data_IF_847652155960
#
_entry.id   IF_847652155960
#
_cell.length_a   1.000
_cell.length_b   1.000
_cell.length_c   1.000
_cell.angle_alpha   90.00
_cell.angle_beta   90.00
_cell.angle_gamma   90.00
#
_symmetry.space_group_name_H-M   'P 1'
#
loop_
_entity.id
_entity.type
_entity.pdbx_description
1 polymer ?
#
# COMPACT_ATOMS: atom_id res chain seq x y z
N UNK A 1 -3.04 -11.75 -0.73
CA UNK A 1 -1.84 -11.13 -1.25
C UNK A 1 -1.09 -12.55 -1.29
N UNK A 2 -1.58 -13.36 -2.79
CA UNK A 2 0.05 -14.02 -3.09
C UNK A 2 1.04 -12.87 -3.59
N UNK A 3 2.29 -13.08 -2.92
CA UNK A 3 2.76 -11.71 -3.02
C UNK A 3 3.74 -12.38 -4.45
N UNK A 4 2.73 -11.53 -5.33
CA UNK A 4 3.27 -11.04 -6.80
C UNK A 4 4.80 -10.69 -6.24
N UNK A 5 5.66 -11.55 -6.37
CA UNK A 5 6.83 -11.59 -6.55
C UNK A 5 7.69 -10.37 -7.62
N UNK A 6 7.96 -9.60 -7.21
CA UNK A 6 8.77 -8.54 -8.03
C UNK A 6 9.80 -9.05 -8.83
N UNK A 7 9.33 -8.95 -10.15
CA UNK A 7 9.98 -9.98 -11.52
C UNK A 7 11.84 -9.34 -11.05
N UNK A 8 12.04 -8.98 -10.19
CA UNK A 8 13.80 -9.18 -9.85
C UNK A 8 14.25 -9.68 -9.21
N UNK A 9 13.76 -10.88 -8.78
CA UNK A 9 15.13 -12.09 -8.31
C UNK A 9 14.69 -13.73 -8.41
N UNK A 10 14.30 -14.33 -9.40
CA UNK A 10 14.04 -15.30 -9.30
C UNK A 10 15.82 -15.52 -9.94
N UNK A 11 16.64 -16.72 -9.65
CA UNK A 11 17.69 -17.37 -9.95
C UNK A 11 17.44 -18.10 -11.18
N UNK A 12 18.46 -17.58 -11.77
CA UNK A 12 18.20 -18.59 -13.43
C UNK A 12 18.21 -19.90 -13.28
N UNK A 13 16.76 -20.94 -12.92
CA UNK A 13 17.20 -22.41 -13.86
C UNK A 13 16.49 -22.39 -14.79
N UNK A 14 17.07 -22.06 -16.24
CA UNK A 14 16.67 -22.50 -17.45
C UNK A 14 15.19 -23.01 -17.42
N UNK A 15 14.31 -22.58 -17.32
CA UNK A 15 12.73 -22.58 -17.65
C UNK A 15 12.32 -21.87 -19.18
N UNK A 16 12.31 -21.83 -20.04
CA UNK A 16 12.05 -21.14 -21.19
C UNK A 16 11.32 -19.64 -21.12
N UNK A 17 11.81 -18.81 -20.81
CA UNK A 17 10.92 -17.43 -20.49
C UNK A 17 10.62 -17.18 -22.13
N UNK A 18 8.88 -17.36 -22.06
CA UNK A 18 8.19 -17.12 -23.64
C UNK A 18 8.47 -15.69 -23.67
N UNK A 19 9.16 -15.32 -24.16
CA UNK A 19 9.69 -14.17 -25.33
C UNK A 19 8.56 -13.14 -25.15
N UNK A 20 7.46 -13.75 -25.97
CA UNK A 20 6.19 -12.64 -26.26
C UNK A 20 4.72 -13.60 -25.40
N UNK A 21 4.13 -13.16 -24.63
CA UNK A 21 3.35 -13.50 -23.92
C UNK A 21 2.18 -12.24 -23.11
N UNK A 22 0.73 -12.59 -22.80
CA UNK A 22 -0.02 -11.82 -22.20
C UNK A 22 -0.71 -12.75 -21.76
N UNK A 23 -0.85 -12.45 -20.45
CA UNK A 23 -1.48 -13.42 -18.95
C UNK A 23 -2.99 -12.60 -18.60
N UNK A 24 -3.70 -12.74 -18.90
CA UNK A 24 -5.08 -12.23 -18.19
C UNK A 24 -5.44 -13.14 -16.68
N UNK A 25 -5.54 -12.27 -15.84
CA UNK A 25 -5.77 -13.16 -14.06
C UNK A 25 -6.63 -12.31 -13.81
N UNK A 26 -7.03 -12.44 -12.58
CA UNK A 26 -7.56 -11.58 -11.17
C UNK A 26 -7.73 -12.45 -10.41
N UNK A 27 -8.59 -11.48 -9.37
CA UNK A 27 -8.99 -12.52 -8.34
C UNK A 27 -10.93 -11.78 -8.25
N UNK A 28 -11.55 -12.79 -7.62
CA UNK A 28 -12.86 -12.83 -6.64
C UNK A 28 -12.35 -12.53 -5.31
N UNK A 29 -12.78 -11.77 -4.45
CA UNK A 29 -12.33 -11.50 -3.36
C UNK A 29 -13.72 -11.28 -2.14
N UNK A 30 -13.76 -12.10 -0.98
CA UNK A 30 -14.58 -12.06 -0.05
C UNK A 30 -14.01 -11.61 0.95
N UNK A 31 -14.81 -11.10 2.12
CA UNK A 31 -13.93 -10.89 3.78
C UNK A 31 -15.08 -11.06 4.34
N UNK A 32 -14.74 -11.61 5.73
CA UNK A 32 -15.22 -11.15 7.06
C UNK A 32 -14.84 -10.51 7.96
N UNK A 33 -15.91 -9.44 8.46
CA UNK A 33 -15.60 -8.76 9.30
C UNK A 33 -16.50 -8.98 10.69
N UNK A 34 -15.69 -9.21 12.03
CA UNK A 34 -16.28 -8.89 12.95
C UNK A 34 -15.35 -7.79 13.76
N UNK A 35 -16.27 -6.59 14.37
CA UNK A 35 -16.25 -5.70 15.02
C UNK A 35 -17.13 -5.55 16.08
N UNK A 36 -16.76 -5.97 17.46
CA UNK A 36 -17.47 -5.90 18.79
C UNK A 36 -17.73 -4.56 19.03
N UNK A 37 -17.38 -3.05 18.49
CA UNK A 37 -17.44 -2.06 19.22
C UNK A 37 -18.54 -0.99 18.26
N UNK A 38 -18.52 -1.90 17.15
CA UNK A 38 -19.56 -1.63 16.05
C UNK A 38 -20.40 -2.65 15.48
N UNK A 39 -21.02 -3.37 16.35
CA UNK A 39 -21.68 -4.59 15.97
C UNK A 39 -21.85 -5.26 14.36
N UNK A 40 -20.78 -5.06 14.19
CA UNK A 40 -20.30 -5.64 12.54
C UNK A 40 -20.00 -7.49 12.84
N UNK A 41 -20.59 -7.99 12.04
CA UNK A 41 -20.50 -9.63 11.70
C UNK A 41 -21.04 -9.62 10.56
N UNK A 42 -20.15 -9.34 9.48
CA UNK A 42 -20.75 -9.75 8.09
C UNK A 42 -19.68 -10.15 7.42
N UNK A 43 -20.11 -11.48 6.78
CA UNK A 43 -19.37 -12.30 5.35
C UNK A 43 -19.92 -10.91 3.71
N UNK A 44 -19.43 -10.59 2.94
CA UNK A 44 -19.04 -9.74 2.33
C UNK A 44 -18.79 -9.79 0.91
N UNK A 45 -18.70 -9.66 -0.07
CA UNK A 45 -18.03 -9.25 -1.23
C UNK A 45 -17.11 -8.05 -1.13
N UNK A 46 -15.41 -8.65 -1.12
CA UNK A 46 -14.40 -7.54 -1.28
C UNK A 46 -14.21 -6.73 -2.35
N UNK A 47 -13.79 -7.35 -3.42
CA UNK A 47 -13.23 -7.11 -4.59
C UNK A 47 -13.38 -8.08 -5.73
N UNK A 48 -13.29 -7.05 -6.48
CA UNK A 48 -13.14 -7.87 -8.24
C UNK A 48 -11.93 -7.34 -8.32
N UNK A 49 -11.14 -8.30 -8.89
CA UNK A 49 -9.65 -6.99 -9.65
C UNK A 49 -9.50 -8.33 -11.26
N UNK A 50 -9.45 -7.18 -11.66
CA UNK A 50 -8.93 -7.39 -13.39
C UNK A 50 -7.38 -7.52 -13.27
N UNK A 51 -6.59 -8.28 -13.75
CA UNK A 51 -5.02 -7.85 -14.28
C UNK A 51 -4.93 -8.55 -15.64
N UNK A 52 -3.78 -7.83 -15.88
CA UNK A 52 -3.21 -8.25 -17.39
C UNK A 52 -1.58 -7.87 -17.68
N UNK A 53 -0.91 -8.72 -17.18
CA UNK A 53 0.57 -8.78 -17.39
C UNK A 53 0.72 -8.77 -19.07
N UNK A 54 2.05 -8.17 -19.72
CA UNK A 54 2.38 -8.65 -20.85
C UNK A 54 3.93 -8.62 -20.98
N UNK A 55 4.58 -9.20 -21.84
CA UNK A 55 6.04 -9.28 -22.77
C UNK A 55 6.10 -9.77 -23.76
N UNK A 56 6.56 -8.70 -24.44
CA UNK A 56 7.03 -8.62 -26.06
C UNK A 56 8.23 -7.91 -26.00
N UNK A 57 9.91 -9.13 -26.35
CA UNK A 57 10.85 -8.00 -26.75
C UNK A 57 11.41 -7.78 -25.54
N UNK A 58 11.69 -6.24 -26.03
CA UNK A 58 12.13 -5.35 -24.72
C UNK A 58 11.29 -4.57 -23.80
N UNK A 59 9.68 -4.96 -24.65
CA UNK A 59 8.98 -4.01 -23.52
C UNK A 59 8.40 -5.23 -22.71
N UNK A 60 7.85 -4.69 -21.48
CA UNK A 60 6.80 -5.39 -20.60
C UNK A 60 5.39 -4.43 -20.12
N UNK A 61 4.50 -4.86 -19.69
CA UNK A 61 3.80 -4.12 -18.93
C UNK A 61 2.89 -5.07 -17.65
N UNK A 62 1.96 -3.54 -16.85
CA UNK A 62 1.00 -4.76 -16.02
C UNK A 62 0.00 -3.27 -16.21
N UNK A 63 -1.31 -4.02 -15.91
CA UNK A 63 -2.59 -3.53 -16.11
C UNK A 63 -3.33 -4.08 -14.50
N UNK A 64 -3.85 -3.25 -13.78
CA UNK A 64 -4.85 -3.60 -12.68
C UNK A 64 -5.81 -2.84 -12.33
N UNK A 65 -7.10 -3.10 -12.40
CA UNK A 65 -8.33 -2.69 -12.31
C UNK A 65 -9.03 -3.07 -11.06
N UNK A 66 -9.43 -2.65 -10.23
CA UNK A 66 -10.99 -2.84 -9.01
C UNK A 66 -11.71 -2.42 -9.32
N UNK A 67 -12.39 -3.33 -8.89
CA UNK A 67 -14.05 -3.25 -8.69
C UNK A 67 -14.65 -3.24 -7.51
N UNK A 68 -15.62 -2.67 -6.85
CA UNK A 68 -15.57 -2.42 -5.32
C UNK A 68 -17.29 -2.29 -5.15
N UNK A 69 -18.02 -1.92 -4.02
CA UNK A 69 -19.44 -1.71 -3.92
C UNK A 69 -20.26 -2.48 -3.75
N UNK A 70 -21.93 -1.81 -3.23
CA UNK A 70 -22.89 -2.99 -3.32
C UNK A 70 -22.59 -3.79 -1.94
N UNK A 71 -21.67 -4.10 -0.94
CA UNK A 71 -21.17 -4.61 0.03
C UNK A 71 -20.36 -4.01 1.09
N UNK A 72 -20.34 -4.37 2.23
CA UNK A 72 -19.83 -3.83 3.12
C UNK A 72 -18.62 -4.04 3.08
N UNK A 73 -17.64 -2.76 3.27
CA UNK A 73 -18.16 -1.31 4.15
C UNK A 73 -18.84 -0.59 2.72
N UNK A 74 -19.72 -0.92 1.81
CA UNK A 74 -19.63 0.37 0.82
C UNK A 74 -21.51 0.23 0.64
N UNK A 75 -21.88 -0.55 1.90
CA UNK A 75 -23.65 -0.80 1.53
C UNK A 75 -24.02 0.65 1.41
N UNK A 76 -23.77 1.98 1.52
CA UNK A 76 -24.31 2.59 1.06
C UNK A 76 -24.62 3.10 -0.32
N UNK A 77 -23.81 2.37 -1.25
CA UNK A 77 -23.80 2.25 -2.99
C UNK A 77 -24.96 1.16 -2.92
N UNK A 78 -25.85 1.00 -4.12
CA UNK A 78 -26.63 0.11 -4.83
C UNK A 78 -25.86 -1.05 -5.83
N UNK A 79 -24.73 -1.24 -5.95
CA UNK A 79 -24.23 -1.74 -6.80
C UNK A 79 -23.35 -2.44 -7.31
N UNK A 80 -22.26 -3.68 -7.27
CA UNK A 80 -20.81 -3.69 -7.17
C UNK A 80 -20.27 -2.81 -8.54
N UNK A 81 -19.23 -2.74 -8.30
CA UNK A 81 -18.81 -1.28 -10.01
C UNK A 81 -19.40 0.33 -9.42
N UNK A 82 -19.90 0.38 -8.12
CA UNK A 82 -20.27 1.75 -7.85
C UNK A 82 -18.99 2.67 -7.26
N UNK A 83 -17.83 1.75 -6.94
CA UNK A 83 -16.93 2.08 -6.44
C UNK A 83 -15.39 1.29 -7.19
N UNK A 84 -15.00 2.34 -8.24
CA UNK A 84 -13.67 1.31 -8.92
C UNK A 84 -12.76 2.15 -9.70
N UNK A 85 -11.59 1.40 -9.74
CA UNK A 85 -10.11 2.04 -9.74
C UNK A 85 -9.02 1.81 -10.31
N UNK A 86 -8.52 1.92 -11.36
CA UNK A 86 -6.94 1.53 -11.41
C UNK A 86 -6.03 1.48 -10.36
N UNK A 87 -5.46 0.05 -9.83
CA UNK A 87 -4.65 0.43 -8.91
C UNK A 87 -2.87 0.52 -9.87
N UNK A 88 -2.82 0.50 -10.75
CA UNK A 88 -1.36 0.03 -12.10
C UNK A 88 -1.69 0.08 -13.12
N UNK A 89 -1.10 0.56 -13.85
CA UNK A 89 -1.29 0.42 -15.76
C UNK A 89 0.08 1.10 -16.05
N UNK A 90 1.23 0.48 -16.70
CA UNK A 90 2.24 0.80 -17.35
C UNK A 90 2.96 0.17 -18.12
N UNK A 91 3.83 0.79 -18.97
CA UNK A 91 4.77 0.20 -19.63
C UNK A 91 6.03 0.40 -19.38
N UNK A 92 7.38 -1.01 -19.41
CA UNK A 92 8.22 -0.75 -19.33
C UNK A 92 8.83 -1.46 -20.44
N UNK A 93 10.31 -0.17 -20.44
CA UNK A 93 11.16 -0.76 -21.58
C UNK A 93 12.21 -1.25 -20.52
N UNK A 94 12.77 -2.44 -21.14
CA UNK A 94 14.27 -2.68 -20.47
C UNK A 94 15.24 -2.54 -22.10
N UNK A 95 16.02 -1.35 -21.22
CA UNK A 95 17.45 -0.33 -21.99
C UNK A 95 18.02 -1.83 -22.29
N UNK A 96 18.80 -2.42 -21.87
CA UNK A 96 19.49 -3.48 -20.95
C UNK A 96 19.11 -4.78 -20.04
N UNK A 97 20.67 -5.45 -19.58
CA UNK A 97 19.86 -6.50 -18.56
C UNK A 97 19.90 -5.75 -16.70
N UNK A 98 20.42 -4.43 -16.58
CA UNK A 98 20.24 -3.66 -15.57
C UNK A 98 19.73 -2.65 -15.69
N UNK A 99 19.09 -2.20 -16.76
CA UNK A 99 18.47 -0.74 -16.99
C UNK A 99 16.81 -1.00 -17.48
N UNK A 100 16.13 -0.46 -16.36
CA UNK A 100 14.40 -0.57 -17.39
C UNK A 100 13.45 1.27 -17.27
N UNK A 101 12.73 1.13 -17.77
CA UNK A 101 12.27 2.96 -17.71
C UNK A 101 10.81 2.51 -17.52
N UNK A 102 10.06 2.35 -16.83
CA UNK A 102 8.25 2.57 -16.87
C UNK A 102 7.75 4.16 -16.82
N UNK A 103 6.49 3.52 -17.46
CA UNK A 103 6.33 4.84 -18.03
C UNK A 103 4.15 4.59 -17.51
N UNK A 104 3.74 5.66 -17.04
CA UNK A 104 2.10 5.27 -16.69
C UNK A 104 2.14 5.37 -15.26
N UNK A 105 0.60 4.76 -14.89
CA UNK A 105 0.34 4.58 -13.41
C UNK A 105 1.73 3.44 -12.70
N UNK A 106 2.42 3.78 -11.90
CA UNK A 106 3.41 2.99 -11.64
C UNK A 106 3.50 3.47 -9.56
N UNK A 107 3.90 2.11 -9.25
CA UNK A 107 4.53 2.11 -7.82
C UNK A 107 5.78 3.42 -7.15
N UNK A 108 4.98 5.07 -6.54
CA UNK A 108 6.58 5.52 -6.16
C UNK A 108 7.28 4.44 -4.89
N UNK A 109 8.78 4.77 -5.51
CA UNK A 109 10.12 4.31 -4.51
C UNK A 109 10.03 4.67 -3.34
N UNK A 110 9.77 4.48 -2.12
CA UNK A 110 9.77 4.95 -1.12
C UNK A 110 9.53 3.60 -0.34
N UNK A 111 10.56 3.28 0.74
CA UNK A 111 10.64 2.35 1.55
C UNK A 111 10.87 0.60 0.91
N UNK A 112 10.00 0.03 1.25
CA UNK A 112 9.93 -1.38 0.92
C UNK A 112 9.28 -1.35 -0.41
N UNK A 113 9.24 -2.47 -1.59
CA UNK A 113 8.79 -2.43 -2.78
C UNK A 113 8.40 -3.80 -2.85
N UNK A 114 7.10 -4.62 -2.92
CA UNK A 114 6.09 -3.64 -3.31
C UNK A 114 5.39 -3.15 -1.91
N UNK A 115 5.60 -3.96 -0.74
CA UNK A 115 4.90 -4.18 0.56
C UNK A 115 5.65 -3.80 1.63
N UNK A 116 5.59 -2.85 2.77
CA UNK A 116 5.98 -2.84 3.79
C UNK A 116 5.90 -4.27 4.92
N UNK A 117 4.65 -4.73 4.95
CA UNK A 117 4.50 -5.54 5.95
C UNK A 117 3.72 -7.01 4.99
N UNK A 118 3.40 -7.79 5.86
CA UNK A 118 2.75 -9.20 5.34
C UNK A 118 1.08 -9.02 5.90
N UNK A 119 0.75 -7.85 6.44
CA UNK A 119 -0.49 -8.06 6.37
C UNK A 119 -1.37 -7.65 5.23
N UNK A 120 -2.82 -7.87 5.19
CA UNK A 120 -3.33 -7.38 4.19
C UNK A 120 -4.08 -5.68 4.24
N UNK A 121 -4.16 -5.42 5.30
CA UNK A 121 -4.82 -4.46 5.62
C UNK A 121 -3.26 -2.91 5.44
N UNK A 122 -2.14 -3.44 5.22
CA UNK A 122 -1.15 -2.58 5.50
C UNK A 122 -0.61 -1.63 6.77
N UNK A 123 0.45 -0.75 6.42
CA UNK A 123 0.78 -0.63 8.06
C UNK A 123 -0.17 1.04 7.93
N UNK A 124 0.23 1.97 8.86
CA UNK A 124 -0.02 3.17 8.91
C UNK A 124 0.27 4.13 8.16
N UNK A 125 1.48 3.87 7.47
CA UNK A 125 2.34 4.51 6.47
C UNK A 125 1.34 4.33 4.94
N UNK A 126 0.54 3.07 5.12
CA UNK A 126 -0.74 3.02 3.57
C UNK A 126 -1.51 4.35 3.92
N UNK A 127 -2.13 4.33 5.49
CA UNK A 127 -2.97 5.29 5.84
C UNK A 127 -2.28 6.81 5.48
N UNK A 128 -1.57 7.27 6.02
CA UNK A 128 -0.37 8.58 5.67
C UNK A 128 -0.17 8.49 4.05
N UNK A 129 -0.68 7.65 3.52
CA UNK A 129 -0.27 8.08 1.65
C UNK A 129 1.09 7.93 1.04
N UNK A 130 1.82 6.63 1.82
CA UNK A 130 3.50 6.47 1.59
C UNK A 130 3.56 5.46 1.46
N UNK A 131 3.11 4.55 2.23
CA UNK A 131 3.34 3.05 1.57
C UNK A 131 2.19 2.72 0.09
N UNK A 132 2.44 1.55 -0.61
CA UNK A 132 1.82 1.15 -1.58
C UNK A 132 1.01 2.78 -2.15
N UNK A 133 1.98 3.57 -2.50
CA UNK A 133 1.70 5.10 -3.10
C UNK A 133 1.89 4.62 -4.97
N UNK A 134 0.80 4.75 -5.59
CA UNK A 134 0.68 5.05 -7.51
C UNK A 134 0.42 6.01 -7.53
N UNK A 135 1.49 6.46 -8.75
CA UNK A 135 1.04 8.11 -9.35
C UNK A 135 1.64 7.68 -11.19
N UNK A 136 1.32 8.50 -11.95
CA UNK A 136 1.35 8.70 -13.08
C UNK A 136 3.14 9.51 -13.28
N UNK A 137 3.26 8.72 -14.16
CA UNK A 137 5.15 9.44 -14.43
C UNK A 137 5.74 8.25 -14.83
N UNK A 138 7.21 8.72 -14.90
CA UNK A 138 8.48 7.95 -15.18
C UNK A 138 8.97 7.06 -13.59
N UNK A 139 9.56 6.05 -14.16
CA UNK A 139 10.43 5.62 -12.85
C UNK A 139 11.45 4.70 -13.89
N UNK A 140 12.94 5.09 -13.42
CA UNK A 140 14.01 4.49 -13.69
C UNK A 140 14.35 3.51 -12.80
N UNK A 141 14.94 2.24 -13.43
CA UNK A 141 15.54 1.41 -12.28
C UNK A 141 17.15 1.09 -12.86
N UNK A 142 18.25 1.14 -12.35
CA UNK A 142 19.02 0.34 -12.50
C UNK A 142 19.41 -0.30 -10.96
N UNK A 143 19.81 -1.63 -11.54
CA UNK A 143 20.36 -3.15 -10.87
C UNK A 143 21.56 -3.34 -11.22
N UNK A 144 22.73 -3.54 -9.95
CA UNK A 144 23.85 -4.17 -10.29
C UNK A 144 24.46 -5.04 -9.14
N UNK A 145 24.49 -6.42 -9.43
CA UNK A 145 24.89 -6.46 -8.45
C UNK A 145 24.12 -6.25 -7.01
N UNK A 146 24.62 -6.29 -6.37
CA UNK A 146 24.17 -5.65 -4.50
C UNK A 146 23.46 -4.51 -4.29
N UNK A 147 23.55 -3.75 -5.42
CA UNK A 147 23.03 -2.09 -5.40
C UNK A 147 21.87 -2.15 -6.48
N UNK A 148 20.92 -0.93 -6.03
CA UNK A 148 19.72 -1.10 -6.53
C UNK A 148 19.35 0.71 -6.67
N UNK A 149 18.72 1.10 -7.56
CA UNK A 149 18.58 2.62 -7.50
C UNK A 149 17.44 3.25 -8.60
N UNK A 150 16.61 3.60 -7.86
CA UNK A 150 14.82 3.69 -8.37
C UNK A 150 15.10 4.96 -8.20
N UNK A 151 14.81 5.85 -9.41
CA UNK A 151 14.43 7.37 -10.09
C UNK A 151 13.25 7.35 -10.17
N UNK A 152 12.09 8.30 -9.57
CA UNK A 152 11.14 8.57 -9.87
C UNK A 152 10.76 10.35 -10.34
N UNK A 153 9.80 10.15 -11.44
CA UNK A 153 9.29 11.55 -11.47
C UNK A 153 7.46 11.88 -11.66
N UNK A 154 7.01 11.94 -11.06
CA UNK A 154 5.68 11.89 -11.04
C UNK A 154 4.48 13.43 -11.04
N UNK A 155 4.41 13.52 -12.58
CA UNK A 155 4.00 14.73 -12.96
C UNK A 155 2.30 14.09 -12.68
N UNK A 156 1.65 13.85 -12.41
CA UNK A 156 0.13 13.45 -12.04
C UNK A 156 -0.05 12.65 -10.77
N UNK A 157 -0.91 12.83 -10.06
CA UNK A 157 -1.91 11.72 -8.85
C UNK A 157 -2.11 10.56 -9.86
N UNK A 158 -2.58 9.37 -9.09
CA UNK A 158 -3.11 8.16 -9.76
C UNK A 158 -4.55 8.97 -10.30
N UNK A 159 -5.29 7.48 -11.09
CA UNK A 159 -6.24 8.11 -11.81
C UNK A 159 -7.32 8.10 -10.78
N UNK A 160 -8.35 9.26 -10.77
CA UNK A 160 -9.63 9.07 -9.83
C UNK A 160 -10.75 7.73 -11.12
N UNK A 161 -10.79 7.54 -10.03
CA UNK A 161 -12.05 6.20 -10.52
C UNK A 161 -13.51 6.34 -10.45
N UNK A 162 -14.39 5.54 -10.62
CA UNK A 162 -15.58 5.91 -9.95
C UNK A 162 -16.05 5.62 -8.34
N UNK A 163 -16.79 6.97 -7.72
CA UNK A 163 -17.08 6.78 -6.79
C UNK A 163 -17.96 7.57 -5.79
N UNK A 164 -18.37 8.20 -4.76
CA UNK A 164 -19.36 8.87 -4.32
C UNK A 164 -18.60 10.67 -3.86
N UNK A 165 -17.27 10.45 -3.37
CA UNK A 165 -16.47 11.26 -2.89
C UNK A 165 -15.47 11.69 -4.23
N UNK A 166 -14.63 12.52 -3.45
CA UNK A 166 -12.87 12.54 -4.20
C UNK A 166 -12.07 11.79 -3.94
N UNK A 167 -12.36 10.96 -2.54
CA UNK A 167 -11.23 9.90 -2.35
C UNK A 167 -11.52 8.66 -3.33
N UNK A 168 -12.22 8.71 -4.52
CA UNK A 168 -12.10 7.39 -5.40
C UNK A 168 -10.63 6.94 -6.07
N UNK A 169 -9.86 6.81 -5.32
CA UNK A 169 -8.61 5.71 -5.13
C UNK A 169 -7.82 4.53 -4.79
N UNK A 170 -7.43 4.18 -5.88
CA UNK A 170 -6.67 3.25 -4.66
C UNK A 170 -5.30 3.15 -3.87
N UNK A 171 -4.76 4.50 -3.80
CA UNK A 171 -3.29 4.70 -3.02
C UNK A 171 -4.25 5.96 -1.98
N UNK A 172 -3.59 5.85 -1.34
CA UNK A 172 -4.06 7.18 -0.40
C UNK A 172 -3.16 8.53 -0.65
N UNK A 173 -3.95 9.36 -1.06
CA UNK A 173 -3.62 10.43 -2.30
C UNK A 173 -3.86 12.03 -1.36
N UNK A 174 -3.38 13.02 -1.72
CA UNK A 174 -3.91 14.44 -1.30
C UNK A 174 -4.99 14.46 -2.12
N UNK A 175 -6.11 15.09 -2.13
CA UNK A 175 -7.02 15.30 -2.49
C UNK A 175 -8.06 16.77 -1.88
N UNK A 176 -8.72 17.63 -2.68
CA UNK A 176 -9.52 18.36 -1.63
C UNK A 176 -10.87 17.77 -1.56
N UNK A 177 -10.65 17.81 -0.42
CA UNK A 177 -11.94 17.61 0.42
C UNK A 177 -13.40 18.19 -0.11
N UNK A 178 -14.19 16.72 0.06
CA UNK A 178 -15.33 17.32 0.26
C UNK A 178 -16.26 18.27 1.55
N UNK A 179 -17.45 18.63 1.35
CA UNK A 179 -17.80 19.56 2.07
C UNK A 179 -18.18 18.65 3.60
N UNK A 180 -18.84 17.75 3.39
CA UNK A 180 -19.01 17.08 4.75
C UNK A 180 -17.89 16.65 5.14
N UNK A 181 -16.40 16.37 5.30
CA UNK A 181 -15.19 16.40 5.90
C UNK A 181 -15.38 17.23 6.68
N UNK A 182 -15.51 17.52 8.24
CA UNK A 182 -14.66 18.35 9.17
C UNK A 182 -13.55 18.71 8.94
N UNK A 183 -13.20 19.65 8.70
CA UNK A 183 -11.26 20.80 8.91
C UNK A 183 -10.64 20.23 7.55
N UNK A 184 -11.75 19.80 6.43
CA UNK A 184 -10.80 19.23 5.33
C UNK A 184 -10.18 20.50 4.31
N UNK A 185 -8.77 20.48 3.71
CA UNK A 185 -8.14 21.24 3.26
C UNK A 185 -7.84 20.67 1.72
N UNK A 186 -8.22 22.02 0.89
CA UNK A 186 -8.45 21.97 -0.25
C UNK A 186 -6.95 21.86 -1.13
N UNK A 187 -6.66 21.03 -1.54
CA UNK A 187 -4.58 21.06 -2.17
C UNK A 187 -5.17 19.45 -3.15
N UNK A 188 -4.31 19.68 -4.09
CA UNK A 188 -4.00 18.76 -4.74
C UNK A 188 -2.21 18.29 -4.97
N UNK A 189 -1.58 17.23 -4.81
CA UNK A 189 -0.26 17.03 -5.44
C UNK A 189 0.17 16.93 -6.82
N UNK A 190 0.99 18.16 -7.24
CA UNK A 190 1.10 17.36 -8.56
C UNK A 190 3.22 17.80 -8.34
N UNK A 191 3.79 17.36 -9.76
CA UNK A 191 5.45 17.56 -9.87
C UNK A 191 6.06 16.49 -8.75
N UNK A 192 6.23 15.82 -8.43
CA UNK A 192 7.02 14.62 -7.57
C UNK A 192 7.92 14.32 -7.60
N UNK A 193 9.27 14.46 -7.26
CA UNK A 193 10.63 13.44 -7.48
C UNK A 193 10.62 12.35 -6.14
N UNK A 194 11.07 10.84 -7.01
CA UNK A 194 11.61 10.41 -5.94
C UNK A 194 12.89 9.68 -6.06
N UNK A 195 13.59 8.87 -5.16
CA UNK A 195 14.90 8.29 -5.05
C UNK A 195 14.73 7.62 -3.94
N UNK A 196 15.02 6.29 -4.36
CA UNK A 196 15.63 5.44 -3.51
C UNK A 196 16.87 4.44 -3.49
N UNK A 197 17.53 4.26 -2.85
CA UNK A 197 18.91 3.27 -3.06
C UNK A 197 18.58 2.01 -2.03
N UNK A 198 18.86 0.69 -2.61
CA UNK A 198 19.07 -0.74 -1.72
C UNK A 198 20.00 -1.08 -1.89
N UNK A 199 20.88 -1.51 -0.84
CA UNK A 199 22.21 -2.41 -0.96
C UNK A 199 21.68 -3.89 -0.18
N UNK A 200 22.11 -5.03 -0.88
CA UNK A 200 21.16 -6.25 -0.72
C UNK A 200 22.56 -6.87 -0.18
N UNK A 201 22.62 -7.52 0.60
CA UNK A 201 24.00 -8.72 1.26
C UNK A 201 23.34 -9.85 1.25
N UNK A 202 24.06 -11.01 0.53
CA UNK A 202 24.01 -12.39 1.28
C UNK A 202 25.07 -13.03 2.08
N UNK A 203 24.49 -13.42 3.06
CA UNK A 203 25.35 -14.39 3.93
C UNK A 203 25.23 -15.83 4.39
N UNK A 204 25.08 -16.69 4.00
CA UNK A 204 24.85 -17.84 4.28
C UNK A 204 23.58 -18.36 3.65
N UNK A 205 22.55 -18.29 4.36
CA UNK A 205 20.80 -18.58 4.23
C UNK A 205 20.03 -17.09 4.46
N UNK A 206 20.87 -16.22 5.24
CA UNK A 206 20.27 -15.02 4.68
C UNK A 206 20.71 -13.57 4.05
N UNK A 207 19.89 -13.02 3.75
CA UNK A 207 19.73 -11.65 3.08
C UNK A 207 19.14 -10.88 3.58
N UNK A 208 20.26 -9.66 3.53
CA UNK A 208 20.39 -8.28 4.60
C UNK A 208 19.84 -7.22 3.53
N UNK A 209 18.96 -6.90 3.64
CA UNK A 209 18.70 -5.39 2.86
C UNK A 209 18.59 -4.16 3.30
N UNK A 210 19.24 -3.23 3.24
CA UNK A 210 19.40 -1.51 3.51
C UNK A 210 19.10 -0.57 2.44
N UNK A 211 17.93 0.22 2.98
CA UNK A 211 17.83 1.04 1.70
C UNK A 211 17.37 2.72 2.84
N UNK A 212 17.60 3.27 1.72
CA UNK A 212 17.28 5.17 1.83
C UNK A 212 15.95 5.17 0.76
N UNK A 213 15.39 6.34 1.20
CA UNK A 213 14.44 6.79 0.38
C UNK A 213 14.02 8.11 0.38
N UNK A 214 13.52 9.05 -0.21
CA UNK A 214 13.23 10.80 -0.77
C UNK A 214 12.12 10.81 -1.21
N UNK A 215 11.26 11.64 -1.13
CA UNK A 215 10.28 11.73 -1.62
C UNK A 215 10.25 13.36 -1.40
N UNK A 216 10.16 14.14 -3.07
CA UNK A 216 9.50 15.52 -3.28
C UNK A 216 8.13 15.97 -3.42
N UNK A 217 7.54 16.47 -3.48
CA UNK A 217 6.45 17.21 -4.41
C UNK A 217 5.71 18.35 -3.97
N UNK A 218 5.31 19.05 -5.29
CA UNK A 218 4.79 19.88 -4.60
C UNK A 218 3.05 20.18 -4.34
N UNK A 219 2.32 21.02 -4.28
CA UNK A 219 0.99 20.75 -3.90
C UNK A 219 0.40 22.26 -4.49
N UNK A 220 -0.28 22.17 -5.18
CA UNK A 220 -1.66 23.00 -5.19
C UNK A 220 -2.52 23.75 -4.51
N UNK A 221 -3.04 24.27 -4.32
CA UNK A 221 -4.10 24.79 -3.57
C UNK A 221 -4.75 25.76 -4.74
N UNK A 222 -6.00 24.82 -4.64
CA UNK A 222 -7.46 25.39 -5.33
C UNK A 222 -7.35 27.06 -5.41
N UNK A 223 -7.30 27.43 -4.10
CA UNK A 223 -7.95 28.89 -3.44
C UNK A 223 -7.03 29.42 -4.06
N UNK A 224 -5.76 28.98 -4.57
CA UNK A 224 -4.56 30.25 -4.11
C UNK A 224 -3.87 30.86 -3.33
N UNK A 225 -3.69 30.40 -2.21
CA UNK A 225 -3.88 31.14 -0.95
C UNK A 225 -2.31 30.63 -0.30
N UNK A 226 -2.08 29.85 -1.38
CA UNK A 226 -0.36 29.00 -0.75
C UNK A 226 0.24 28.55 -1.88
N UNK A 227 1.00 29.19 -2.66
CA UNK A 227 1.53 29.07 -3.85
C UNK A 227 3.12 28.15 -3.14
N UNK A 228 3.52 27.51 -1.90
CA UNK A 228 4.56 26.87 -1.81
C UNK A 228 4.36 26.43 -1.11
N UNK A 229 3.14 25.22 -1.24
CA UNK A 229 3.05 24.13 -0.54
C UNK A 229 3.39 22.86 -0.96
N UNK A 230 3.94 21.93 -0.10
CA UNK A 230 4.94 21.10 -0.61
C UNK A 230 5.16 19.78 0.42
N UNK A 231 5.33 18.65 -0.35
CA UNK A 231 5.34 17.20 0.78
C UNK A 231 6.86 16.81 0.85
N UNK A 232 7.51 16.29 1.74
CA UNK A 232 8.61 15.75 2.22
C UNK A 232 8.47 14.38 2.64
N UNK A 233 9.08 13.52 2.28
CA UNK A 233 9.22 12.38 2.99
C UNK A 233 10.71 11.63 2.70
N UNK A 234 11.41 11.16 3.88
CA UNK A 234 12.77 10.74 4.06
C UNK A 234 12.47 9.56 4.60
N UNK A 235 12.77 7.83 4.09
CA UNK A 235 12.45 6.56 4.77
C UNK A 235 14.03 6.07 4.87
N UNK A 236 13.99 5.41 5.93
CA UNK A 236 15.22 4.61 6.71
C UNK A 236 14.55 2.90 6.66
N UNK A 237 15.13 2.24 5.64
CA UNK A 237 14.60 0.34 6.45
C UNK A 237 15.76 0.02 6.35
N UNK A 238 15.39 -1.27 7.05
CA UNK A 238 16.33 -2.65 7.25
C UNK A 238 15.66 -3.87 6.94
N UNK A 239 15.76 -4.90 6.40
CA UNK A 239 15.17 -6.44 5.85
C UNK A 239 16.29 -7.11 6.39
N UNK A 240 15.56 -8.17 6.77
CA UNK A 240 16.49 -9.23 7.05
C UNK A 240 15.42 -10.48 6.71
N UNK A 241 15.89 -11.90 5.84
CA UNK A 241 15.04 -13.00 6.05
C UNK A 241 16.21 -14.45 5.65
N UNK A 242 15.99 -15.07 5.63
CA UNK A 242 16.05 -16.39 5.46
C UNK A 242 14.71 -17.37 4.96
N UNK A 243 14.56 -18.78 4.49
CA UNK A 243 13.56 -19.40 4.05
C UNK A 243 12.62 -19.73 5.39
N UNK A 244 12.68 -19.11 6.32
CA UNK A 244 11.75 -19.29 7.15
C UNK A 244 11.37 -17.78 8.03
N UNK A 245 11.58 -17.20 7.97
CA UNK A 245 11.86 -15.24 8.71
C UNK A 245 12.16 -14.87 7.95
N UNK A 246 11.62 -13.68 8.17
CA UNK A 246 11.65 -12.63 7.40
C UNK A 246 11.05 -11.51 8.79
N UNK A 247 12.31 -10.32 8.83
CA UNK A 247 11.85 -9.35 9.66
C UNK A 247 12.25 -7.89 8.74
N UNK A 248 11.38 -7.11 8.61
CA UNK A 248 11.02 -5.73 7.94
C UNK A 248 11.19 -4.54 9.10
N UNK A 249 12.16 -3.85 8.98
CA UNK A 249 12.53 -2.41 9.94
C UNK A 249 12.18 -1.08 9.14
N UNK A 250 11.12 -0.41 9.33
CA UNK A 250 11.09 1.15 8.31
C UNK A 250 10.54 2.27 9.29
N UNK A 251 11.42 3.65 9.34
CA UNK A 251 10.96 4.71 10.20
C UNK A 251 11.58 5.92 8.47
N UNK A 252 10.08 6.53 8.76
CA UNK A 252 9.68 7.35 7.41
C UNK A 252 9.43 8.86 8.63
N UNK A 253 9.95 9.87 8.04
CA UNK A 253 10.16 11.19 8.68
C UNK A 253 9.21 11.85 7.54
N UNK A 254 7.82 12.27 7.74
CA UNK A 254 7.07 13.01 6.99
C UNK A 254 6.59 14.31 7.29
N UNK A 255 6.49 15.24 6.23
CA UNK A 255 6.36 16.25 6.93
C UNK A 255 6.13 17.15 5.23
N UNK A 256 4.42 17.76 5.18
CA UNK A 256 3.87 18.64 4.88
C UNK A 256 3.39 19.73 4.73
N UNK A 257 4.17 21.09 4.02
CA UNK A 257 4.39 22.40 4.81
C UNK A 257 2.77 22.88 3.79
N UNK A 258 2.69 23.36 4.79
CA UNK A 258 0.95 24.13 4.24
C UNK A 258 1.06 24.91 5.92
N UNK A 259 -0.30 25.77 5.34
CA UNK A 259 -0.48 26.94 6.41
C UNK A 259 -1.31 26.10 7.94
N UNK A 260 -2.27 24.75 7.72
CA UNK A 260 -2.88 23.85 8.36
C UNK A 260 -1.62 22.44 8.80
N UNK A 261 -2.55 22.66 10.47
CA UNK A 261 -1.53 21.26 10.77
C UNK A 261 -1.74 19.85 10.58
N UNK A 262 -2.98 19.49 9.54
CA UNK A 262 -3.11 18.74 8.27
C UNK A 262 -3.53 19.03 7.15
N UNK A 263 -3.27 17.90 6.68
CA UNK A 263 -4.15 18.17 4.62
C UNK A 263 -5.02 16.75 4.05
N UNK A 264 -5.64 17.18 3.86
CA UNK A 264 -6.53 15.32 3.61
C UNK A 264 -6.00 15.10 2.11
N UNK A 265 -6.29 13.35 2.65
CA UNK A 265 -6.23 12.47 1.98
C UNK A 265 -7.75 11.77 1.44
N UNK A 266 -7.20 11.43 0.23
CA UNK A 266 -8.89 10.32 0.22
C UNK A 266 -8.15 8.74 -0.37
N UNK A 267 -8.69 8.01 -0.41
CA UNK A 267 -8.65 6.37 -0.94
C UNK A 267 -10.22 5.54 -0.85
N UNK A 268 -10.54 4.57 -1.63
CA UNK A 268 -11.32 3.41 -1.56
C UNK A 268 -12.59 4.36 -1.25
N UNK A 269 -13.30 5.48 -1.97
CA UNK A 269 -14.39 6.15 -1.60
C UNK A 269 -14.33 7.22 -0.35
N UNK A 270 -13.56 7.28 0.14
CA UNK A 270 -13.36 7.92 1.82
C UNK A 270 -12.55 8.99 1.42
N UNK A 271 -12.96 9.67 2.74
CA UNK A 271 -11.56 11.27 2.80
C UNK A 271 -11.30 11.21 4.37
N UNK A 272 -10.00 11.92 4.68
CA UNK A 272 -9.60 11.57 6.05
C UNK A 272 -8.47 12.64 6.24
N UNK A 273 -8.28 12.84 7.35
CA UNK A 273 -7.28 14.26 7.89
C UNK A 273 -5.86 13.47 7.98
N UNK A 274 -4.77 13.91 7.84
CA UNK A 274 -3.72 13.21 8.24
C UNK A 274 -3.01 14.43 8.48
N UNK A 275 -2.09 14.22 9.85
CA UNK A 275 -1.25 15.13 10.30
C UNK A 275 -0.25 15.51 9.27
N UNK A 276 0.25 16.68 9.42
CA UNK A 276 1.12 17.08 8.47
C UNK A 276 2.63 17.03 8.52
N UNK A 277 3.24 16.65 9.92
CA UNK A 277 4.94 16.16 10.88
C UNK A 277 4.27 15.30 11.83
N UNK A 278 5.12 14.67 11.53
CA UNK A 278 5.92 13.64 12.46
C UNK A 278 6.77 12.46 11.93
N UNK A 279 6.68 11.68 12.83
CA UNK A 279 7.62 10.09 12.19
C UNK A 279 6.93 9.00 12.04
N UNK A 280 6.82 7.95 11.20
CA UNK A 280 6.03 6.94 11.63
C UNK A 280 6.93 5.91 11.48
N UNK A 281 7.04 4.85 12.34
CA UNK A 281 7.23 3.16 12.34
C UNK A 281 6.95 2.51 12.14
N UNK A 282 7.59 1.49 11.26
CA UNK A 282 7.07 -0.07 11.36
C UNK A 282 7.65 -1.38 11.37
N UNK A 283 7.02 -1.75 11.32
CA UNK A 283 8.22 -3.33 12.46
C UNK A 283 7.25 -4.79 11.73
N UNK A 284 7.61 -5.63 10.98
CA UNK A 284 7.08 -6.74 10.73
C UNK A 284 7.80 -8.01 10.76
N UNK A 285 7.70 -9.09 11.36
CA UNK A 285 7.93 -10.00 11.83
C UNK A 285 6.69 -11.46 10.96
N UNK A 286 7.86 -11.87 10.38
CA UNK A 286 6.82 -13.51 9.40
C UNK A 286 8.08 -14.45 9.75
N UNK A 287 6.88 -15.80 9.85
CA UNK A 287 7.66 -16.83 9.61
C UNK A 287 6.38 -17.59 9.16
N UNK A 288 7.75 -18.59 8.24
CA UNK A 288 6.99 -19.77 7.29
C UNK A 288 6.87 -21.08 8.11
N UNK A 289 5.70 -21.29 8.45
CA UNK A 289 5.07 -22.38 8.98
C UNK A 289 5.87 -23.98 8.58
N UNK A 290 6.88 -24.72 8.95
CA UNK A 290 7.27 -25.99 8.32
C UNK A 290 6.36 -26.35 8.02
N UNK A 291 5.96 -27.32 6.75
CA UNK A 291 5.58 -28.38 5.90
C UNK A 291 4.24 -28.77 7.36
N UNK A 292 3.27 -28.50 6.58
CA UNK A 292 1.93 -28.92 7.21
C UNK A 292 1.22 -30.23 6.49
N UNK A 293 1.29 -31.43 7.45
CA UNK A 293 0.89 -32.54 7.17
C UNK A 293 -0.93 -32.22 6.66
N UNK A 294 -1.50 -31.25 6.44
CA UNK A 294 -2.41 -31.43 5.60
C UNK A 294 -2.35 -30.39 4.05
N UNK A 295 -3.53 -31.74 3.65
CA UNK A 295 -3.55 -31.78 1.55
C UNK A 295 -3.98 -30.35 1.33
N UNK A 296 -3.30 -29.90 0.70
CA UNK A 296 -3.22 -29.08 -0.11
C UNK A 296 -3.29 -27.38 -0.19
N UNK A 297 -2.81 -27.58 1.15
CA UNK A 297 -1.97 -26.15 2.19
C UNK A 297 -1.18 -26.03 2.02
N UNK A 298 -0.53 -25.08 1.24
CA UNK A 298 0.95 -24.13 0.97
C UNK A 298 0.93 -22.90 1.30
N UNK A 299 2.25 -22.37 1.49
CA UNK A 299 2.83 -21.24 2.19
C UNK A 299 2.32 -20.72 3.55
N UNK A 300 1.95 -21.69 4.65
CA UNK A 300 1.74 -21.12 5.61
C UNK A 300 2.35 -20.15 6.53
N UNK A 301 1.73 -18.86 6.33
CA UNK A 301 2.81 -18.33 7.32
C UNK A 301 1.80 -17.66 8.27
N UNK A 302 2.59 -16.94 10.03
CA UNK A 302 1.88 -16.56 11.01
C UNK A 302 2.88 -15.29 11.24
N UNK A 303 2.65 -13.89 11.24
CA UNK A 303 2.72 -12.99 11.68
C UNK A 303 2.75 -11.34 12.29
N UNK A 304 3.61 -11.13 12.63
CA UNK A 304 2.74 -10.01 13.98
C UNK A 304 3.35 -8.67 12.97
N UNK A 305 3.20 -7.81 12.98
CA UNK A 305 3.30 -6.13 12.50
C UNK A 305 2.85 -5.34 13.60
N UNK A 306 3.58 -4.13 13.39
CA UNK A 306 3.29 -2.83 14.51
C UNK A 306 3.74 -1.78 14.10
N UNK A 307 3.08 -0.78 13.62
CA UNK A 307 3.31 0.64 13.25
C UNK A 307 2.80 1.81 14.14
N UNK A 308 2.92 2.70 13.96
CA UNK A 308 3.28 3.85 15.20
C UNK A 308 3.52 5.49 14.36
N UNK A 309 2.56 6.52 14.12
CA UNK A 309 2.58 8.00 13.81
C UNK A 309 2.59 8.69 15.38
N UNK A 310 3.75 9.18 15.67
CA UNK A 310 4.23 10.08 16.15
C UNK A 310 4.38 11.28 15.02
N UNK A 311 2.92 11.99 15.87
CA UNK A 311 2.14 13.39 15.63
C UNK A 311 3.29 14.24 15.79
N UNK A 312 3.94 15.38 15.62
CA UNK A 312 5.08 16.79 15.92
C UNK A 312 3.81 17.81 16.65
N UNK A 313 2.74 17.62 16.44
CA UNK A 313 1.44 18.82 16.69
C UNK A 313 1.05 18.22 18.11
N UNK A 314 1.42 18.62 19.21
CA UNK A 314 0.96 18.00 20.43
C UNK A 314 -0.46 17.73 21.07
N UNK A 315 -1.04 18.80 20.60
CA UNK A 315 -2.87 18.72 20.24
C UNK A 315 -3.48 16.91 19.70
N UNK A 316 -2.79 16.99 19.19
CA UNK A 316 -2.41 15.41 18.13
C UNK A 316 -2.53 14.18 19.11
N UNK A 317 -3.22 13.32 18.68
CA UNK A 317 -3.35 12.12 19.15
C UNK A 317 -2.42 10.84 18.54
N UNK A 318 -1.74 10.49 18.60
CA UNK A 318 -0.72 9.27 17.97
C UNK A 318 -1.34 8.58 17.60
N UNK A 319 -0.99 8.03 16.47
CA UNK A 319 -2.08 6.88 15.87
C UNK A 319 -0.97 5.82 16.09
N UNK A 320 -1.51 4.40 16.25
CA UNK A 320 -1.18 2.60 16.38
C UNK A 320 -1.75 1.53 15.57
N UNK A 321 -1.04 0.95 15.16
CA UNK A 321 -1.50 -0.26 14.50
C UNK A 321 -1.13 -1.44 15.03
N UNK A 322 -1.55 -2.47 15.48
CA UNK A 322 -0.77 -3.90 15.71
C UNK A 322 -1.65 -5.18 15.21
N UNK A 323 -1.29 -5.64 14.48
CA UNK A 323 -1.89 -6.69 13.78
C UNK A 323 -1.01 -8.44 14.20
N UNK A 324 -2.08 -9.21 14.67
CA UNK A 324 -1.74 -10.63 14.34
C UNK A 324 -2.35 -11.37 13.60
N UNK A 325 -1.06 -12.23 12.30
CA UNK A 325 -2.12 -12.43 11.39
C UNK A 325 -1.55 -13.77 10.63
N UNK A 326 -2.55 -14.66 9.94
CA UNK A 326 -1.90 -15.65 9.48
C UNK A 326 -2.39 -15.92 7.92
N UNK A 327 -1.91 -16.30 7.39
CA UNK A 327 -2.35 -16.67 6.20
C UNK A 327 -2.06 -17.73 4.98
N UNK A 328 -2.39 -18.29 4.31
CA UNK A 328 -1.93 -19.77 3.60
C UNK A 328 -2.99 -19.62 2.52
N UNK A 329 -2.43 -20.59 1.14
CA UNK A 329 -3.06 -20.57 0.31
C UNK A 329 -3.23 -22.20 -0.03
N UNK A 330 -4.44 -22.10 -0.33
CA UNK A 330 -5.23 -23.74 -1.05
C UNK A 330 -5.29 -23.72 -1.73
N UNK A 331 -5.15 -25.40 -2.56
CA UNK A 331 -5.22 -25.55 -3.97
C UNK A 331 -5.39 -24.67 -5.09
N UNK A 332 -3.72 -24.09 -4.73
CA UNK A 332 -2.91 -22.89 -5.59
C UNK A 332 -3.48 -21.59 -5.86
N UNK A 333 -4.86 -21.04 -5.65
CA UNK A 333 -6.10 -20.66 -6.52
C UNK A 333 -6.67 -19.93 -4.98
N UNK A 334 -6.56 -20.40 -3.79
CA UNK A 334 -7.60 -19.96 -2.77
C UNK A 334 -6.40 -19.23 -2.08
N UNK A 335 -6.39 -17.87 -1.95
CA UNK A 335 -5.51 -17.34 -0.66
C UNK A 335 -6.21 -16.45 0.85
N UNK A 336 -6.01 -17.13 1.88
CA UNK A 336 -7.05 -16.56 3.07
C UNK A 336 -6.00 -16.08 3.86
N UNK A 337 -5.96 -14.94 4.74
CA UNK A 337 -5.40 -14.35 5.18
C UNK A 337 -6.92 -14.10 6.81
N UNK A 338 -6.34 -14.06 7.96
CA UNK A 338 -6.99 -14.22 8.91
C UNK A 338 -6.11 -13.15 9.73
N UNK A 339 -6.52 -12.19 10.29
CA UNK A 339 -5.99 -11.07 10.95
C UNK A 339 -6.98 -10.57 12.42
N UNK A 340 -6.24 -10.72 13.44
CA UNK A 340 -7.11 -9.95 14.67
C UNK A 340 -5.91 -8.54 14.47
N UNK A 341 -7.02 -7.49 14.32
CA UNK A 341 -6.30 -5.93 14.66
C UNK A 341 -6.67 -5.26 15.23
N UNK A 342 -5.62 -4.23 15.83
CA UNK A 342 -6.00 -3.77 17.23
C UNK A 342 -5.40 -2.27 16.58
N UNK A 343 -6.68 -1.39 16.73
CA UNK A 343 -6.19 0.27 16.51
C UNK A 343 -6.12 1.03 17.71
N UNK A 344 -4.89 2.33 17.64
CA UNK A 344 -5.53 3.42 18.46
C UNK A 344 -5.71 4.43 17.79
N UNK A 345 -6.57 5.45 17.86
CA UNK A 345 -6.57 6.13 16.87
C UNK A 345 -6.13 5.83 15.58
N UNK A 346 -6.93 5.06 14.81
CA UNK A 346 -6.55 4.35 13.67
C UNK A 346 -8.17 4.34 12.66
N UNK A 347 -8.45 4.83 11.86
CA UNK A 347 -9.50 5.13 10.98
C UNK A 347 -10.13 3.70 10.61
N UNK A 348 -9.27 2.92 10.41
CA UNK A 348 -9.81 1.24 9.40
C UNK A 348 -10.05 -0.07 10.63
N UNK A 349 -9.42 0.26 12.08
CA UNK A 349 -9.37 -0.35 13.05
C UNK A 349 -10.92 0.50 13.71
N UNK A 350 -11.79 -0.84 14.07
CA UNK A 350 -12.65 -0.39 15.44
C UNK A 350 -13.26 1.25 15.36
N UNK A 351 -14.41 1.46 16.32
CA UNK A 351 -14.94 2.59 16.00
C UNK A 351 -14.25 3.55 16.52
N UNK A 352 -13.35 3.96 16.26
CA UNK A 352 -12.90 4.90 16.07
C UNK A 352 -12.60 5.89 15.08
N UNK A 353 -12.59 7.64 14.74
CA UNK A 353 -12.95 8.34 14.34
C UNK A 353 -12.69 8.13 12.57
N UNK A 354 -13.09 8.25 11.41
CA UNK A 354 -12.69 7.69 9.83
C UNK A 354 -11.87 9.14 9.94
N UNK A 355 -12.43 9.91 9.85
CA UNK A 355 -12.06 11.32 9.26
C UNK A 355 -10.95 12.37 10.17
N UNK A 356 -10.68 11.75 10.95
CA UNK A 356 -9.80 12.27 12.19
C UNK A 356 -8.41 11.84 12.98
N UNK A 357 -8.64 10.47 12.97
CA UNK A 357 -7.84 9.38 13.74
C UNK A 357 -6.23 9.52 13.12
N UNK A 358 -6.13 9.89 11.69
CA UNK A 358 -4.52 10.21 11.67
C UNK A 358 -4.52 11.56 11.32
N UNK A 359 -5.24 12.89 12.27
CA UNK A 359 -4.87 14.11 12.22
C UNK A 359 -4.82 14.40 13.59
N UNK A 360 -6.07 15.17 14.43
CA UNK A 360 -5.99 15.11 15.41
C UNK A 360 -6.42 13.99 16.43
N UNK A 361 -7.10 12.97 16.37
CA UNK A 361 -7.02 11.85 16.78
C UNK A 361 -8.15 11.33 16.67
N UNK A 362 -8.77 10.19 17.58
CA UNK A 362 -10.18 9.59 17.49
C UNK A 362 -10.17 8.82 18.71
N UNK A 363 -11.06 8.26 19.25
CA UNK A 363 -11.33 7.05 20.36
C UNK A 363 -10.00 7.30 21.81
N UNK A 364 -9.18 7.72 21.33
CA UNK A 364 -7.75 7.39 22.40
C UNK A 364 -7.91 5.95 22.58
N UNK A 365 -8.77 5.27 22.34
CA UNK A 365 -8.86 4.05 23.08
C UNK A 365 -7.98 3.10 22.29
N UNK A 366 -7.66 1.69 22.29
CA UNK A 366 -7.39 0.52 21.74
C UNK A 366 -8.62 -0.21 21.81
N UNK A 367 -9.39 -0.32 20.21
CA UNK A 367 -10.43 -0.71 19.64
C UNK A 367 -9.49 -2.12 18.80
N UNK A 368 -10.45 -3.15 18.65
CA UNK A 368 -10.17 -4.17 17.70
C UNK A 368 -11.24 -5.08 16.78
N UNK A 369 -10.87 -5.40 15.69
CA UNK A 369 -11.43 -6.23 15.06
C UNK A 369 -10.82 -7.44 14.30
N UNK A 370 -11.54 -8.14 14.28
CA UNK A 370 -10.98 -9.72 13.26
C UNK A 370 -11.47 -9.29 11.63
N UNK A 371 -10.72 -9.75 11.18
CA UNK A 371 -10.98 -9.01 9.10
C UNK A 371 -10.25 -10.43 9.09
N UNK A 372 -11.24 -11.88 7.95
CA UNK A 372 -10.54 -13.12 7.49
C UNK A 372 -11.26 -12.20 5.75
N UNK A 373 -9.53 -12.25 5.38
CA UNK A 373 -9.65 -11.90 3.56
C UNK A 373 -10.02 -13.31 2.90
N UNK A 374 -10.59 -13.78 1.94
CA UNK A 374 -10.59 -14.94 1.32
C UNK A 374 -10.54 -14.23 -0.56
N UNK A 375 -10.12 -14.57 -1.56
CA UNK A 375 -9.66 -14.44 -2.69
C UNK A 375 -9.39 -15.90 -3.37
N UNK A 376 -10.07 -16.00 -4.61
CA UNK A 376 -9.89 -17.14 -5.24
C UNK A 376 -8.96 -16.06 -6.63
N UNK A 377 -7.97 -16.75 -6.87
CA UNK A 377 -6.87 -15.77 -7.68
C UNK A 377 -6.51 -16.76 -9.19
N UNK A 378 -7.20 -16.24 -10.43
CA UNK A 378 -7.25 -17.42 -11.73
C UNK A 378 -6.00 -16.60 -12.71
#
# INVERSE_FOLDING_TARGET
MSAGYSYADENMNETEVKKNHIDFGGAIRARFDFDPDRDIRKLSFDTLILNTDFSYEKLSGSFEYRILGGAYPYDYTDHIGDISFPKKAYVEYAVDDKQAVQFGLNQVPIGFQPYYTSTVIESIAYIAGIEDLYRVGLKYNYKNENSEVLLGYYFANAWKGKGTTNGAYYSNVIVSANESLENGTQYKEQDAVALQYNYTQKNEDWTANYGISGYYSKLDAENKKDDNASRKIYGLHYGVNNDRVGLKLITLFNHIDTPYDQTTFGSYDGEFNVANKGVIYSADLNYKIPELNIKDINDFNVYVHYSYYDKDKKDFLNSNQFVVGSAFTYKKNFYIASEWLFGKNNPYIGGSDYGQSLASGGSNQWENQLNINIGYYF
#
